data_IF_246190485766
#
_entry.id   IF_246190485766
#
_cell.length_a   1.000
_cell.length_b   1.000
_cell.length_c   1.000
_cell.angle_alpha   90.00
_cell.angle_beta   90.00
_cell.angle_gamma   90.00
#
_symmetry.space_group_name_H-M   'P 1'
#
loop_
_entity.id
_entity.type
_entity.pdbx_description
1 polymer ?
#
# COMPACT_ATOMS: atom_id res chain seq x y z
N UNK A 1 -5.25 -13.56 -15.10
CA UNK A 1 -5.87 -14.04 -13.80
C UNK A 1 -5.18 -12.86 -12.74
N UNK A 2 -5.97 -12.24 -11.77
CA UNK A 2 -5.51 -11.98 -10.83
C UNK A 2 -4.90 -12.62 -9.84
N UNK A 3 -3.87 -12.59 -9.22
CA UNK A 3 -3.16 -13.82 -8.11
C UNK A 3 -3.68 -12.91 -6.80
N UNK A 4 -4.81 -13.83 -6.21
CA UNK A 4 -5.82 -13.60 -4.78
C UNK A 4 -4.36 -12.99 -4.11
N UNK A 5 -4.93 -11.84 -2.94
CA UNK A 5 -4.12 -11.33 -2.21
C UNK A 5 -4.45 -12.48 -0.61
N UNK A 6 -3.06 -12.25 -0.06
CA UNK A 6 -2.81 -12.57 1.30
C UNK A 6 -4.42 -11.97 1.99
N UNK A 7 -4.15 -12.51 3.24
CA UNK A 7 -5.13 -11.61 4.88
C UNK A 7 -4.35 -10.88 4.96
N UNK A 8 -3.11 -10.75 5.44
CA UNK A 8 -2.68 -9.45 6.04
C UNK A 8 -2.05 -8.32 4.57
N UNK A 9 -2.32 -8.85 3.10
CA UNK A 9 -1.97 -7.45 2.37
C UNK A 9 -2.89 -6.98 2.35
N UNK A 10 -4.71 -7.64 2.29
CA UNK A 10 -5.99 -7.01 2.57
C UNK A 10 -5.37 -6.08 3.43
N UNK A 11 -5.50 -5.83 4.76
CA UNK A 11 -5.15 -5.63 5.79
C UNK A 11 -4.39 -4.23 5.76
N UNK A 12 -3.33 -4.49 5.53
CA UNK A 12 -2.83 -3.53 4.67
C UNK A 12 -3.17 -2.38 4.02
N UNK A 13 -3.98 -2.48 3.19
CA UNK A 13 -4.36 -1.81 2.05
C UNK A 13 -5.63 -0.95 3.15
N UNK A 14 -6.54 -1.44 3.71
CA UNK A 14 -7.18 -0.90 5.14
C UNK A 14 -6.71 -0.18 6.08
N UNK A 15 -5.47 -0.47 6.56
CA UNK A 15 -4.71 0.67 7.79
C UNK A 15 -4.53 1.44 6.92
N UNK A 16 -3.30 1.22 5.84
CA UNK A 16 -2.78 2.41 4.59
C UNK A 16 -4.20 3.63 4.09
N UNK A 17 -5.24 3.30 4.16
CA UNK A 17 -6.47 3.65 4.01
C UNK A 17 -7.11 4.92 4.75
N UNK A 18 -6.78 3.71 6.29
CA UNK A 18 -7.63 4.80 7.44
C UNK A 18 -6.43 5.58 8.16
N UNK A 19 -5.27 5.27 7.89
CA UNK A 19 -4.02 6.32 7.95
C UNK A 19 -4.26 7.59 7.15
N UNK A 20 -4.53 7.13 5.94
CA UNK A 20 -4.02 8.70 5.17
C UNK A 20 -5.88 9.51 4.86
N UNK A 21 -6.52 8.87 5.30
CA UNK A 21 -8.17 9.14 5.17
C UNK A 21 -7.91 10.08 6.54
N UNK A 22 -8.07 9.71 7.27
CA UNK A 22 -7.92 10.50 9.08
C UNK A 22 -6.97 11.64 8.56
N UNK A 23 -5.60 11.07 8.19
CA UNK A 23 -4.92 12.44 8.11
C UNK A 23 -5.02 13.56 7.25
N UNK A 24 -5.59 13.51 6.08
CA UNK A 24 -6.19 14.34 4.68
C UNK A 24 -7.18 14.87 5.58
N UNK A 25 -8.13 14.73 6.03
CA UNK A 25 -9.12 15.15 6.98
C UNK A 25 -8.72 16.04 7.89
N UNK A 26 -7.95 15.85 9.01
CA UNK A 26 -7.52 16.67 9.79
C UNK A 26 -6.69 17.42 9.79
N UNK A 27 -6.01 17.59 8.17
CA UNK A 27 -5.17 18.45 8.16
C UNK A 27 -6.04 19.59 6.61
N UNK A 28 -6.74 19.16 6.88
CA UNK A 28 -7.62 20.29 5.78
C UNK A 28 -7.52 21.66 5.60
N UNK A 29 -7.24 22.30 7.38
CA UNK A 29 -7.18 23.59 7.00
C UNK A 29 -6.11 24.06 8.08
N UNK A 30 -4.92 23.58 8.13
CA UNK A 30 -3.63 23.62 8.92
C UNK A 30 -2.77 23.30 8.06
N UNK A 31 -1.71 24.83 8.71
CA UNK A 31 -0.61 25.01 7.84
C UNK A 31 0.98 24.23 8.15
N UNK A 32 0.66 23.72 9.18
CA UNK A 32 1.69 22.85 10.14
C UNK A 32 1.04 21.10 9.83
N UNK A 33 1.91 20.88 8.78
CA UNK A 33 1.57 19.79 8.36
C UNK A 33 2.42 18.45 8.14
N UNK A 34 4.08 19.08 8.74
CA UNK A 34 5.10 18.37 8.60
C UNK A 34 5.20 17.43 9.89
N UNK A 35 4.45 17.44 10.74
CA UNK A 35 4.70 16.71 12.09
C UNK A 35 3.37 15.46 11.69
N UNK A 36 2.35 16.01 11.30
CA UNK A 36 1.43 14.96 10.77
C UNK A 36 1.46 13.65 9.95
N UNK A 37 2.20 14.42 9.01
CA UNK A 37 2.85 13.64 7.76
C UNK A 37 3.98 12.86 8.03
N UNK A 38 5.12 12.86 8.93
CA UNK A 38 5.54 12.13 9.63
C UNK A 38 5.03 10.97 10.68
N UNK A 39 4.70 11.68 11.07
CA UNK A 39 3.44 10.35 12.40
C UNK A 39 2.81 9.38 10.84
N UNK A 40 2.20 9.94 10.11
CA UNK A 40 1.46 9.24 9.13
C UNK A 40 2.47 8.53 9.08
N UNK A 41 3.39 8.57 8.22
CA UNK A 41 4.82 7.86 7.54
C UNK A 41 5.25 6.78 8.57
N UNK A 42 5.35 7.26 9.49
CA UNK A 42 5.88 5.67 10.54
C UNK A 42 4.81 5.03 10.40
N UNK A 43 3.82 4.96 10.91
CA UNK A 43 2.37 4.61 11.16
C UNK A 43 2.36 3.77 10.10
N UNK A 44 2.52 3.94 8.74
CA UNK A 44 2.38 3.10 7.41
C UNK A 44 3.76 2.38 7.10
N UNK A 45 4.64 2.95 7.64
CA UNK A 45 5.97 2.11 7.29
C UNK A 45 6.08 0.61 7.88
N UNK A 46 5.52 0.97 9.33
CA UNK A 46 5.36 -0.15 10.25
C UNK A 46 4.50 -0.85 10.44
N UNK A 47 3.29 -0.47 9.37
CA UNK A 47 2.12 -1.29 9.22
C UNK A 47 2.74 -1.96 8.05
N UNK A 48 3.21 -1.51 6.94
CA UNK A 48 3.97 -2.37 5.69
C UNK A 48 4.87 -3.77 6.13
N UNK A 49 5.31 -3.22 6.80
CA UNK A 49 6.61 -4.17 7.46
C UNK A 49 5.80 -5.31 8.09
N UNK A 50 5.04 -5.22 9.24
CA UNK A 50 4.41 -5.67 10.09
C UNK A 50 3.79 -7.20 9.38
N UNK A 51 2.42 -6.06 8.86
CA UNK A 51 1.77 -7.02 7.36
C UNK A 51 2.63 -7.84 6.44
N UNK A 52 3.84 -7.34 5.63
CA UNK A 52 4.25 -7.81 4.74
C UNK A 52 4.97 -8.82 4.99
N UNK A 53 5.62 -8.75 6.56
CA UNK A 53 6.15 -10.08 7.43
C UNK A 53 5.29 -11.20 7.51
N UNK A 54 4.48 -11.04 7.92
CA UNK A 54 3.06 -11.70 7.96
C UNK A 54 2.01 -12.20 7.13
N UNK A 55 2.69 -11.65 5.74
CA UNK A 55 1.89 -12.00 4.53
C UNK A 55 2.98 -13.14 4.14
N UNK A 56 4.38 -12.73 4.14
CA UNK A 56 5.25 -14.12 3.92
C UNK A 56 4.79 -15.26 4.71
N UNK A 57 4.86 -15.19 6.25
CA UNK A 57 4.34 -16.17 6.88
C UNK A 57 3.40 -16.79 6.28
N UNK A 58 2.15 -16.38 6.02
CA UNK A 58 1.00 -16.91 6.04
C UNK A 58 1.41 -17.59 4.66
N UNK A 59 2.00 -17.48 3.23
CA UNK A 59 2.42 -17.79 2.32
C UNK A 59 2.97 -18.81 2.30
N UNK A 60 4.37 -19.00 3.43
CA UNK A 60 4.71 -20.38 3.59
C UNK A 60 4.14 -21.24 4.40
N UNK A 61 3.30 -20.79 5.22
CA UNK A 61 2.49 -21.58 5.94
C UNK A 61 1.21 -22.53 5.45
N UNK A 62 0.53 -21.97 4.31
CA UNK A 62 -0.21 -22.16 3.37
C UNK A 62 0.32 -23.29 2.22
N UNK A 63 1.67 -22.50 2.35
CA UNK A 63 2.24 -23.21 0.31
C UNK A 63 2.86 -24.55 1.10
N UNK A 64 3.33 -24.65 2.52
CA UNK A 64 3.95 -26.24 3.03
C UNK A 64 2.48 -26.85 3.32
N UNK A 65 1.65 -26.39 3.97
CA UNK A 65 0.54 -26.99 4.22
C UNK A 65 -0.26 -28.04 3.02
N UNK A 66 -0.41 -27.08 1.44
CA UNK A 66 -0.94 -27.74 0.72
C UNK A 66 0.33 -29.01 0.29
N UNK A 67 1.62 -28.76 0.19
CA UNK A 67 2.79 -29.64 0.00
C UNK A 67 2.66 -30.83 0.87
N UNK A 68 2.55 -30.67 2.55
CA UNK A 68 2.39 -31.94 3.58
C UNK A 68 1.72 -33.01 3.65
N UNK A 69 0.11 -32.12 2.84
CA UNK A 69 -0.93 -32.87 3.09
C UNK A 69 -0.92 -34.60 3.08
N UNK A 70 -1.10 -35.81 3.38
CA UNK A 70 -1.40 -37.01 3.50
C UNK A 70 -1.65 -37.44 2.32
N UNK A 71 -2.64 -36.81 1.45
CA UNK A 71 -2.89 -37.51 0.14
C UNK A 71 -2.61 -36.20 -0.96
N UNK A 72 -1.76 -35.82 -1.23
CA UNK A 72 -1.21 -34.71 -2.44
C UNK A 72 -2.05 -34.43 -3.52
N UNK A 73 -3.05 -34.25 -4.19
CA UNK A 73 -3.19 -33.83 -5.68
C UNK A 73 -2.60 -33.23 -6.25
N UNK A 74 -2.09 -33.76 -7.87
CA UNK A 74 -1.79 -32.72 -8.49
C UNK A 74 -2.11 -31.26 -8.69
N UNK A 75 -3.38 -30.46 -8.54
CA UNK A 75 -3.93 -29.08 -7.93
C UNK A 75 -3.47 -28.82 -6.95
N UNK A 76 -3.20 -29.64 -5.78
CA UNK A 76 -2.87 -28.83 -4.72
C UNK A 76 -1.25 -28.61 -4.68
N UNK A 77 -0.53 -29.62 -5.06
CA UNK A 77 0.75 -29.20 -4.89
C UNK A 77 1.14 -27.96 -6.33
N UNK A 78 0.52 -27.78 -7.69
CA UNK A 78 1.00 -26.68 -7.93
C UNK A 78 0.26 -25.66 -7.33
N UNK A 79 -0.89 -25.65 -6.64
CA UNK A 79 -1.31 -24.78 -5.96
C UNK A 79 -0.38 -23.89 -4.67
N UNK A 80 0.24 -24.90 -4.13
CA UNK A 80 1.43 -24.76 -2.87
C UNK A 80 2.57 -24.24 -3.65
N UNK A 81 3.05 -24.42 -4.77
CA UNK A 81 4.34 -24.03 -5.79
C UNK A 81 4.03 -22.67 -6.28
N UNK A 82 2.97 -22.51 -6.37
CA UNK A 82 2.44 -21.28 -6.97
C UNK A 82 2.46 -19.96 -5.59
N UNK A 83 2.24 -20.47 -4.31
CA UNK A 83 2.44 -19.58 -3.24
C UNK A 83 3.76 -19.48 -2.78
N UNK A 84 4.32 -20.65 -2.84
CA UNK A 84 5.96 -20.37 -2.74
C UNK A 84 6.73 -19.48 -3.80
N UNK A 85 6.21 -19.40 -5.04
CA UNK A 85 6.95 -18.47 -6.06
C UNK A 85 6.50 -16.56 -5.63
N UNK A 86 5.50 -16.87 -4.74
CA UNK A 86 5.76 -15.24 -4.53
C UNK A 86 6.59 -14.78 -3.50
N UNK A 87 6.93 -15.63 -2.52
CA UNK A 87 7.96 -15.43 -1.46
C UNK A 87 8.92 -14.75 -1.86
N UNK A 88 9.71 -14.86 -3.16
CA UNK A 88 11.27 -14.09 -3.36
C UNK A 88 10.42 -12.81 -3.17
N UNK A 89 9.64 -12.54 -4.48
CA UNK A 89 9.10 -11.03 -4.58
C UNK A 89 8.45 -10.53 -3.65
N UNK A 90 8.06 -11.24 -2.90
CA UNK A 90 7.48 -10.53 -1.50
C UNK A 90 8.84 -10.12 -0.67
N UNK A 91 9.74 -10.56 -0.67
CA UNK A 91 11.34 -10.45 0.14
C UNK A 91 11.53 -9.47 -0.66
N UNK A 92 11.59 -9.70 -2.18
CA UNK A 92 12.53 -7.90 -3.18
C UNK A 92 11.54 -6.82 -2.58
N UNK A 93 10.43 -6.88 -2.06
CA UNK A 93 9.16 -5.88 -1.42
C UNK A 93 9.99 -5.07 -0.81
N UNK A 94 9.91 -6.07 0.46
CA UNK A 94 10.13 -5.78 1.32
C UNK A 94 11.88 -5.03 1.75
N UNK A 95 12.63 -5.55 1.50
CA UNK A 95 14.79 -5.68 1.82
C UNK A 95 14.60 -4.48 0.47
N UNK A 96 13.79 -4.15 -0.93
CA UNK A 96 14.90 -3.21 -1.67
C UNK A 96 13.30 -2.70 -2.34
N UNK A 97 12.43 -2.51 -2.56
CA UNK A 97 11.55 -1.46 -2.67
C UNK A 97 10.87 -0.59 -1.72
N UNK A 98 10.93 -1.37 -0.61
CA UNK A 98 10.17 -0.33 0.53
C UNK A 98 11.17 0.12 1.33
N UNK A 99 12.76 0.18 1.64
CA UNK A 99 13.34 1.14 1.83
C UNK A 99 13.86 2.26 0.85
N UNK A 100 13.36 2.25 0.03
CA UNK A 100 13.86 3.20 -1.27
C UNK A 100 12.61 4.26 -1.34
N UNK A 101 11.50 3.23 -1.54
CA UNK A 101 10.41 4.43 -1.29
C UNK A 101 10.05 5.00 -0.21
N UNK A 102 10.73 4.51 1.31
CA UNK A 102 10.64 5.25 2.61
C UNK A 102 11.29 6.68 2.28
N UNK A 103 12.97 6.39 1.81
CA UNK A 103 13.53 7.57 1.77
C UNK A 103 13.30 8.55 0.82
N UNK A 104 12.52 8.06 -0.27
CA UNK A 104 11.88 9.08 -0.94
C UNK A 104 10.87 10.20 -0.38
N UNK A 105 9.92 8.82 0.42
CA UNK A 105 8.88 9.64 1.10
C UNK A 105 9.19 10.76 1.87
N UNK A 106 10.17 10.25 2.28
CA UNK A 106 11.19 11.39 3.80
C UNK A 106 11.55 12.49 3.04
N UNK A 107 12.28 12.34 1.82
CA UNK A 107 12.07 13.91 0.87
C UNK A 107 10.94 14.38 0.61
N UNK A 108 10.36 14.08 0.32
CA UNK A 108 8.75 14.74 0.22
C UNK A 108 8.10 15.17 1.16
N UNK A 109 7.96 14.63 2.24
CA UNK A 109 7.38 15.04 3.59
C UNK A 109 8.12 16.19 3.91
N UNK A 110 9.59 16.67 4.11
CA UNK A 110 10.54 17.40 4.12
C UNK A 110 10.28 18.64 3.43
N UNK A 111 9.96 18.44 1.96
CA UNK A 111 9.73 19.26 1.54
C UNK A 111 8.43 19.89 0.88
N UNK A 112 7.47 18.95 0.69
CA UNK A 112 6.19 19.21 0.38
C UNK A 112 5.07 17.86 0.79
N UNK A 113 4.83 18.71 2.34
CA UNK A 113 4.09 17.60 3.41
C UNK A 113 2.49 17.67 2.54
N UNK A 114 1.94 18.79 2.00
CA UNK A 114 0.65 18.66 1.70
C UNK A 114 0.39 17.66 0.03
N UNK A 115 1.50 17.55 -0.40
CA UNK A 115 1.21 16.84 -1.75
C UNK A 115 1.58 15.26 -1.17
N UNK A 116 2.46 15.36 -0.07
CA UNK A 116 2.56 13.77 0.51
C UNK A 116 1.51 13.25 0.89
N UNK A 117 0.68 13.73 2.15
CA UNK A 117 -0.81 13.38 2.06
C UNK A 117 -1.46 13.04 1.30
N UNK A 118 -1.36 14.29 0.47
CA UNK A 118 -2.90 14.19 -0.77
C UNK A 118 -2.84 13.29 -1.50
N UNK A 119 -1.35 12.96 -2.02
CA UNK A 119 -1.09 11.71 -3.14
C UNK A 119 -1.18 10.59 -2.44
N UNK A 120 -1.03 10.21 -1.02
CA UNK A 120 -1.41 8.99 -0.52
C UNK A 120 -2.62 8.61 -0.30
N UNK A 121 -3.26 9.90 0.20
CA UNK A 121 -5.00 9.47 0.32
C UNK A 121 -5.47 9.11 -0.88
N UNK A 122 -5.00 10.06 -2.19
CA UNK A 122 -5.94 9.52 -3.07
C UNK A 122 -5.31 8.33 -3.83
N UNK A 123 -4.28 7.58 -3.44
CA UNK A 123 -3.45 6.63 -3.87
C UNK A 123 -4.20 5.32 -3.08
N UNK A 124 -4.56 5.60 -2.07
CA UNK A 124 -5.51 4.53 -1.16
C UNK A 124 -7.02 4.61 -1.29
N UNK A 125 -7.44 5.69 -1.79
CA UNK A 125 -8.92 5.99 -2.18
C UNK A 125 -9.01 5.13 -3.55
N UNK A 126 -8.20 5.23 -4.45
CA UNK A 126 -7.98 4.11 -5.70
C UNK A 126 -7.22 2.33 -4.89
N UNK A 127 -6.64 2.22 -4.28
CA UNK A 127 -6.42 0.84 -3.73
C UNK A 127 -7.50 0.16 -2.96
N UNK A 128 -8.51 1.30 -1.83
CA UNK A 128 -9.80 0.95 -2.03
C UNK A 128 -10.67 0.12 -2.60
N UNK A 129 -11.05 0.93 -3.67
CA UNK A 129 -12.11 0.55 -4.55
C UNK A 129 -11.56 -0.71 -5.57
N UNK A 130 -10.67 -0.51 -5.75
CA UNK A 130 -10.05 -1.60 -6.45
C UNK A 130 -9.63 -3.21 -5.26
N UNK A 131 -9.33 -3.23 -4.39
CA UNK A 131 -9.45 -4.07 -3.54
C UNK A 131 -10.89 -4.79 -3.05
N UNK A 132 -11.73 -4.20 -2.94
CA UNK A 132 -13.54 -4.28 -2.92
C UNK A 132 -13.84 -4.52 -4.30
N UNK A 133 -13.69 -4.75 -5.02
CA UNK A 133 -13.54 -5.26 -6.81
C UNK A 133 -13.06 -6.20 -7.06
N UNK A 134 -11.62 -6.73 -5.97
CA UNK A 134 -10.97 -7.81 -6.31
C UNK A 134 -9.81 -7.46 -7.59
N UNK A 135 -10.00 -6.16 -7.85
CA UNK A 135 -8.75 -5.98 -9.10
C UNK A 135 -7.84 -5.27 -9.31
N UNK A 136 -7.20 -5.27 -8.40
CA UNK A 136 -5.89 -5.08 -7.74
C UNK A 136 -4.84 -5.66 -8.58
N UNK A 137 -3.85 -5.09 -9.16
CA UNK A 137 -2.87 -5.82 -10.65
C UNK A 137 -3.58 -5.45 -11.49
N UNK A 138 -4.80 -5.42 -11.95
CA UNK A 138 -5.40 -4.88 -13.00
C UNK A 138 -4.71 -3.81 -13.95
N UNK A 139 -4.59 -3.79 -15.01
CA UNK A 139 -4.85 -2.54 -16.22
C UNK A 139 -5.46 -1.16 -15.58
N UNK A 140 -6.78 -1.52 -15.08
CA UNK A 140 -7.45 -0.35 -14.69
C UNK A 140 -6.99 -0.15 -13.72
N UNK A 141 -6.59 -0.37 -12.57
CA UNK A 141 -5.77 -0.24 -11.17
C UNK A 141 -4.53 0.03 -11.42
N UNK A 142 -3.85 0.15 -12.49
CA UNK A 142 -2.43 0.61 -12.61
C UNK A 142 -2.78 1.59 -13.27
N UNK A 143 -3.31 2.18 -14.07
CA UNK A 143 -3.81 3.56 -14.69
C UNK A 143 -4.81 4.52 -13.89
N UNK A 144 -5.51 3.68 -13.16
CA UNK A 144 -6.31 5.02 -11.70
C UNK A 144 -5.26 5.37 -10.89
N UNK A 145 -4.10 4.15 -10.23
CA UNK A 145 -3.30 4.31 -9.63
C UNK A 145 -2.11 5.83 -9.98
N UNK A 146 -1.97 5.74 -11.43
CA UNK A 146 -1.02 6.56 -11.97
C UNK A 146 -2.12 8.14 -12.21
N UNK A 147 -3.01 7.95 -12.61
CA UNK A 147 -3.80 9.20 -12.31
C UNK A 147 -4.19 9.88 -10.59
N UNK A 148 -4.02 9.08 -9.92
CA UNK A 148 -4.30 9.24 -8.60
C UNK A 148 -3.33 10.96 -8.25
N UNK A 149 -1.81 10.51 -8.83
CA UNK A 149 -1.02 11.49 -8.51
C UNK A 149 -1.13 13.04 -9.46
N UNK A 150 -1.97 12.76 -10.13
CA UNK A 150 -2.33 13.75 -11.17
C UNK A 150 -3.31 14.80 -10.71
N UNK A 151 -4.67 14.11 -9.53
CA UNK A 151 -5.35 14.50 -8.90
C UNK A 151 -5.01 15.06 -7.86
N UNK A 152 -4.01 14.56 -7.06
CA UNK A 152 -2.95 14.93 -5.94
C UNK A 152 -2.58 16.05 -6.23
N UNK A 153 -2.04 16.81 -7.73
CA UNK A 153 -1.15 17.89 -8.18
C UNK A 153 -2.14 19.34 -8.32
N UNK A 154 -3.36 18.72 -8.96
CA UNK A 154 -4.20 19.69 -9.13
C UNK A 154 -5.29 20.12 -7.77
N UNK A 155 -5.11 19.64 -6.77
CA UNK A 155 -6.02 19.59 -5.56
C UNK A 155 -4.70 20.48 -4.52
N UNK A 156 -3.72 20.29 -4.55
CA UNK A 156 -2.28 21.01 -3.92
C UNK A 156 -2.39 22.23 -4.59
N UNK A 157 -2.32 22.67 -5.48
CA UNK A 157 -2.99 23.92 -6.33
C UNK A 157 -3.98 24.88 -5.74
N UNK A 158 -5.14 23.68 -5.42
CA UNK A 158 -6.08 24.65 -5.12
C UNK A 158 -6.19 25.00 -3.40
N UNK A 159 -5.59 24.19 -2.71
CA UNK A 159 -5.03 24.33 -1.40
C UNK A 159 -3.99 25.84 -1.08
N UNK A 160 -3.26 25.82 -2.28
CA UNK A 160 -2.07 26.80 -2.14
C UNK A 160 -3.43 27.98 -2.63
N UNK A 161 -3.95 27.71 -3.70
CA UNK A 161 -4.28 29.40 -3.80
C UNK A 161 -5.49 29.85 -2.58
N UNK A 162 -6.30 28.67 -2.06
CA UNK A 162 -6.79 29.04 -0.60
C UNK A 162 -6.44 29.41 0.74
N UNK A 163 -4.74 29.11 0.49
CA UNK A 163 -4.21 29.70 1.61
C UNK A 163 -2.79 30.56 1.72
N UNK A 164 -2.73 31.55 0.29
CA UNK A 164 -2.36 32.55 0.13
C UNK A 164 -2.84 33.86 0.44
N UNK A 165 -3.28 34.13 1.14
CA UNK A 165 -3.90 35.22 2.10
C UNK A 165 -3.09 35.74 3.63
#
# INVERSE_FOLDING_TARGET
>A
MSTPLTHFEKWNYQIQYQIFSRLDKNTEQTQKLQFPAFLAFGASNLAHLTTGTASVAELTIQGLGLLLTSYPSSERSLRGRALFKRIPLRLVGLVIAFPVASIMNAVIIAREPKFYILSNSEYMKVNRRHLEAGTIGTQAYKTESQRAKGIAKEKLIEWQEENED
#
